data_IF_163670291961
#
_entry.id   IF_163670291961
#
_cell.length_a   1.000
_cell.length_b   1.000
_cell.length_c   1.000
_cell.angle_alpha   90.00
_cell.angle_beta   90.00
_cell.angle_gamma   90.00
#
_symmetry.space_group_name_H-M   'P 1'
#
loop_
_entity.id
_entity.type
_entity.pdbx_description
1 polymer ?
#
# COMPACT_ATOMS: atom_id res chain seq x y z
N UNK A 1 -6.02 6.76 9.77
CA UNK A 1 -6.92 7.26 8.49
C UNK A 1 -7.86 5.89 8.41
N UNK A 2 -6.64 4.51 8.17
CA UNK A 2 -7.81 3.06 7.78
C UNK A 2 -8.74 2.35 8.83
N UNK A 3 -8.73 2.50 9.59
CA UNK A 3 -9.78 2.69 10.27
C UNK A 3 -11.09 3.28 9.95
N UNK A 4 -11.29 4.10 9.28
CA UNK A 4 -12.55 4.78 8.48
C UNK A 4 -12.94 4.75 7.67
N UNK A 5 -11.87 3.99 6.84
CA UNK A 5 -12.02 3.44 5.33
C UNK A 5 -13.54 2.43 4.86
N UNK A 6 -14.69 2.81 4.16
CA UNK A 6 -15.15 1.96 4.04
C UNK A 6 -15.52 0.82 2.76
N UNK A 7 -14.05 0.59 2.84
CA UNK A 7 -13.51 -0.66 1.99
C UNK A 7 -13.79 -2.35 2.96
N UNK A 8 -14.50 -3.63 2.27
CA UNK A 8 -14.57 -4.37 2.77
C UNK A 8 -13.00 -4.87 3.65
N UNK A 9 -12.50 -4.79 2.48
CA UNK A 9 -10.78 -5.62 2.77
C UNK A 9 -10.11 -4.38 2.50
N UNK A 10 -9.40 -4.09 3.84
CA UNK A 10 -8.19 -3.24 4.39
C UNK A 10 -6.90 -4.09 4.62
N UNK A 11 -5.74 -3.64 3.84
CA UNK A 11 -4.37 -4.08 4.86
C UNK A 11 -3.51 -2.14 5.37
N UNK A 12 -3.30 -2.86 6.14
CA UNK A 12 -2.77 -1.62 7.00
C UNK A 12 -0.72 -2.12 6.32
N UNK A 13 -0.26 -0.99 5.72
CA UNK A 13 1.48 -1.37 5.24
C UNK A 13 1.90 -0.74 6.12
N UNK A 14 3.11 -1.73 6.13
CA UNK A 14 4.27 -1.12 6.99
C UNK A 14 4.14 -1.11 8.32
N UNK A 15 3.42 -2.21 8.54
CA UNK A 15 3.39 -2.49 10.53
C UNK A 15 4.42 -2.13 11.75
N UNK A 16 5.36 -2.57 10.98
CA UNK A 16 7.06 -2.60 11.79
C UNK A 16 7.58 -1.73 11.00
N UNK A 17 7.66 -0.92 9.98
CA UNK A 17 8.55 0.20 9.06
C UNK A 17 7.96 1.27 10.18
N UNK A 18 6.81 1.80 10.04
CA UNK A 18 6.25 3.12 10.87
C UNK A 18 5.30 2.63 11.64
N UNK A 19 5.19 1.38 12.60
CA UNK A 19 4.57 1.64 13.54
C UNK A 19 2.76 1.74 13.72
N UNK A 20 2.37 2.33 12.22
CA UNK A 20 1.05 2.35 12.21
C UNK A 20 0.64 4.27 11.94
N UNK A 21 1.72 4.84 12.19
CA UNK A 21 2.00 6.21 12.11
C UNK A 21 2.09 6.36 10.52
N UNK A 22 2.40 6.22 9.62
CA UNK A 22 2.78 6.11 7.79
C UNK A 22 3.55 7.03 7.78
N UNK A 23 4.26 7.29 6.48
CA UNK A 23 5.07 7.38 5.87
C UNK A 23 5.62 8.78 6.10
N UNK A 24 5.31 9.48 6.64
CA UNK A 24 5.68 10.99 7.43
C UNK A 24 6.78 11.98 5.89
N UNK A 25 5.67 11.57 5.02
CA UNK A 25 5.67 12.13 3.31
C UNK A 25 7.02 12.04 2.83
N UNK A 26 7.52 11.04 3.34
CA UNK A 26 8.72 9.83 2.77
C UNK A 26 8.56 9.14 1.87
N UNK A 27 8.76 9.22 0.21
CA UNK A 27 8.36 7.71 -0.45
C UNK A 27 8.86 7.06 -0.51
N UNK A 28 10.17 6.72 -0.10
CA UNK A 28 10.94 5.64 0.33
C UNK A 28 10.68 4.61 1.98
N UNK A 29 9.69 4.98 2.66
CA UNK A 29 9.00 4.58 3.72
C UNK A 29 7.75 4.22 3.06
N UNK A 30 7.19 4.57 2.26
CA UNK A 30 6.12 4.03 1.65
C UNK A 30 6.35 2.73 1.00
N UNK A 31 7.56 2.88 0.38
CA UNK A 31 7.93 1.84 -0.78
C UNK A 31 8.49 0.79 0.19
N UNK A 32 9.01 0.99 1.16
CA UNK A 32 9.49 -0.15 2.19
C UNK A 32 8.46 -0.57 2.92
N UNK A 33 7.42 0.23 3.02
CA UNK A 33 5.95 -0.16 3.98
C UNK A 33 5.10 -1.39 2.92
N UNK A 34 5.35 -1.17 1.23
CA UNK A 34 4.73 -1.76 0.83
C UNK A 34 4.88 -3.29 0.81
N UNK A 35 6.79 -3.35 0.19
CA UNK A 35 7.41 -4.40 0.41
C UNK A 35 7.24 -5.46 1.22
N UNK A 36 7.27 -4.68 3.06
CA UNK A 36 6.85 -5.97 3.76
C UNK A 36 5.81 -6.04 3.84
N UNK A 37 4.38 -5.59 3.29
CA UNK A 37 3.30 -6.38 3.41
C UNK A 37 2.97 -6.56 2.04
N UNK A 38 3.92 -7.38 0.73
CA UNK A 38 4.08 -7.43 -0.13
C UNK A 38 2.91 -9.06 -0.51
N UNK A 39 2.96 -10.13 0.46
CA UNK A 39 2.41 -11.53 0.29
C UNK A 39 1.02 -10.84 0.06
N UNK A 40 0.83 -9.91 1.89
CA UNK A 40 -0.43 -9.83 1.98
C UNK A 40 -1.70 -9.10 0.40
N UNK A 41 -0.69 -8.30 -0.27
CA UNK A 41 -1.34 -7.60 -1.68
C UNK A 41 -1.52 -8.63 -2.45
N UNK A 42 -0.71 -9.29 -2.54
CA UNK A 42 -0.85 -10.48 -3.59
C UNK A 42 -2.09 -11.45 -3.45
N UNK A 43 -2.19 -11.85 -2.30
CA UNK A 43 -3.04 -12.58 -1.71
C UNK A 43 -4.55 -11.62 -1.98
N UNK A 44 -4.94 -10.51 -2.27
CA UNK A 44 -5.44 -9.71 -2.10
C UNK A 44 -6.06 -9.53 -3.69
N UNK A 45 -4.48 -9.84 -4.54
CA UNK A 45 -5.21 -9.86 -5.55
C UNK A 45 -5.33 -10.84 -6.35
N UNK A 46 -5.28 -12.03 -5.67
CA UNK A 46 -5.45 -13.44 -6.51
C UNK A 46 -6.95 -13.18 -6.95
N UNK A 47 -6.75 -13.43 -8.24
CA UNK A 47 -7.89 -14.01 -9.38
C UNK A 47 -9.04 -12.09 -9.74
N UNK A 48 -8.01 -11.74 -9.49
CA UNK A 48 -8.19 -10.50 -10.00
C UNK A 48 -7.73 -10.27 -11.66
N UNK A 49 -8.53 -9.85 -12.77
CA UNK A 49 -8.19 -10.31 -14.40
C UNK A 49 -8.08 -8.37 -14.22
N UNK A 50 -8.64 -7.33 -13.67
CA UNK A 50 -7.91 -5.98 -13.62
C UNK A 50 -7.81 -5.27 -12.72
N UNK A 51 -6.77 -4.84 -11.88
CA UNK A 51 -6.41 -3.54 -10.93
C UNK A 51 -6.50 -2.45 -11.35
N UNK A 52 -7.30 -1.36 -10.30
CA UNK A 52 -7.06 -0.08 -10.36
C UNK A 52 -6.81 0.54 -9.22
N UNK A 53 -5.54 0.83 -9.39
CA UNK A 53 -4.58 1.65 -8.46
C UNK A 53 -5.01 3.28 -8.47
N UNK A 54 -5.51 3.52 -7.18
CA UNK A 54 -5.36 5.10 -7.37
C UNK A 54 -4.82 5.53 -6.37
N UNK A 55 -3.75 6.43 -5.94
CA UNK A 55 -2.97 7.58 -5.12
C UNK A 55 -2.83 8.91 -5.18
N UNK A 56 -3.29 9.53 -4.88
CA UNK A 56 -2.75 10.92 -4.57
C UNK A 56 -1.25 10.88 -4.06
N UNK A 57 -0.16 11.46 -5.31
CA UNK A 57 1.24 11.89 -5.22
C UNK A 57 1.60 13.18 -4.71
N UNK A 58 2.84 13.32 -4.21
CA UNK A 58 3.43 14.20 -3.72
C UNK A 58 3.62 13.97 -2.38
N UNK A 59 2.73 12.68 -1.46
CA UNK A 59 3.05 12.08 -0.34
C UNK A 59 3.72 11.15 -0.21
N UNK A 60 4.01 10.99 1.28
CA UNK A 60 4.85 9.43 1.40
C UNK A 60 4.81 8.13 1.18
N UNK A 61 3.15 7.97 1.40
CA UNK A 61 2.50 6.27 1.08
C UNK A 61 2.40 6.05 0.26
N UNK A 62 1.50 6.83 -0.89
CA UNK A 62 0.56 6.83 -2.11
C UNK A 62 2.09 7.27 -3.01
N UNK A 63 2.44 7.81 -3.17
CA UNK A 63 3.35 8.20 -4.38
C UNK A 63 4.80 6.79 -3.87
N UNK A 64 5.45 6.04 -2.84
CA UNK A 64 6.31 5.14 -2.61
C UNK A 64 5.32 3.89 -2.78
N UNK A 65 4.13 3.40 -2.25
CA UNK A 65 3.36 2.80 -1.96
C UNK A 65 3.12 1.70 -3.70
N UNK A 66 2.13 3.28 -3.95
CA UNK A 66 1.59 2.90 -5.67
C UNK A 66 2.18 1.71 -6.63
N UNK A 67 3.55 2.45 -6.89
CA UNK A 67 4.50 1.80 -8.01
C UNK A 67 4.68 0.20 -7.50
N UNK A 68 4.50 -0.21 -6.33
CA UNK A 68 5.26 -1.26 -5.73
C UNK A 68 3.82 -2.12 -5.53
N UNK A 69 2.75 -1.75 -5.41
CA UNK A 69 1.47 -2.58 -5.68
C UNK A 69 1.28 -2.79 -6.88
N UNK A 70 1.21 -1.52 -8.23
CA UNK A 70 1.00 -1.92 -9.58
C UNK A 70 2.32 -3.05 -10.01
N UNK A 71 3.44 -3.54 -9.67
CA UNK A 71 4.56 -4.10 -10.28
C UNK A 71 3.59 -5.53 -9.38
N UNK A 72 3.17 -5.77 -8.48
CA UNK A 72 2.80 -7.02 -7.67
C UNK A 72 1.31 -7.62 -8.35
N UNK A 73 0.97 -6.31 -9.12
CA UNK A 73 -0.51 -6.82 -9.73
C UNK A 73 -0.39 -7.55 -11.03
N UNK A 74 0.70 -7.26 -11.51
CA UNK A 74 1.38 -7.98 -13.02
C UNK A 74 1.49 -8.81 -12.92
#
# INVERSE_FOLDING_TARGET
ALAQSRAENRIQLGVKVTEGLGAGAKASVGAAAAEESIEQIVDHLAGAHMCFITAGMGGGTGTGAAPIIAQAAR
#
